data_IF_034728544235
#
_entry.id   IF_034728544235
#
_cell.length_a   1.000
_cell.length_b   1.000
_cell.length_c   1.000
_cell.angle_alpha   90.00
_cell.angle_beta   90.00
_cell.angle_gamma   90.00
#
_symmetry.space_group_name_H-M   'P 1'
#
loop_
_entity.id
_entity.type
_entity.pdbx_description
1 polymer ?
#
# COMPACT_ATOMS: atom_id res chain seq x y z
N UNK A 1 10.59 6.71 17.25
CA UNK A 1 10.01 7.25 16.32
C UNK A 1 9.59 6.85 14.89
N UNK A 2 8.78 7.19 14.55
CA UNK A 2 8.65 6.45 12.99
C UNK A 2 9.53 7.66 12.44
N UNK A 3 10.53 8.11 12.06
CA UNK A 3 10.84 9.13 11.17
C UNK A 3 9.76 8.94 9.47
N UNK A 4 8.84 9.90 9.24
CA UNK A 4 7.82 9.69 8.14
C UNK A 4 9.01 10.01 6.93
N UNK A 5 9.01 9.33 5.96
CA UNK A 5 9.80 9.33 4.57
C UNK A 5 9.31 10.72 4.17
N UNK A 6 10.55 11.68 3.75
CA UNK A 6 9.81 13.29 2.68
C UNK A 6 9.66 12.66 1.74
N UNK A 7 9.47 11.36 1.12
CA UNK A 7 8.89 11.22 -0.05
C UNK A 7 7.25 11.06 -0.13
N UNK A 8 7.18 11.86 -1.09
CA UNK A 8 5.54 11.80 -1.75
C UNK A 8 4.86 11.02 -2.13
N UNK A 9 3.39 10.52 -2.39
CA UNK A 9 2.85 9.22 -2.48
C UNK A 9 3.17 9.08 -3.88
N UNK A 10 3.11 9.95 -4.53
CA UNK A 10 3.22 9.75 -6.19
C UNK A 10 4.72 9.00 -6.29
N UNK A 11 5.85 9.33 -5.64
CA UNK A 11 7.37 9.11 -5.85
C UNK A 11 7.00 7.63 -5.08
N UNK A 12 6.34 7.40 -4.07
CA UNK A 12 6.19 5.69 -3.18
C UNK A 12 5.55 5.08 -4.35
N UNK A 13 4.51 5.24 -4.99
CA UNK A 13 3.75 4.65 -5.92
C UNK A 13 4.69 4.18 -7.02
N UNK A 14 5.58 5.54 -7.82
CA UNK A 14 6.68 4.97 -8.73
C UNK A 14 7.81 4.13 -7.92
N UNK A 15 8.06 4.53 -7.22
CA UNK A 15 9.01 3.33 -6.48
C UNK A 15 8.23 1.61 -6.55
N UNK A 16 6.94 2.15 -6.13
CA UNK A 16 6.48 0.59 -6.06
C UNK A 16 6.42 -0.02 -7.40
N UNK A 17 5.44 0.16 -8.39
CA UNK A 17 6.00 0.06 -9.73
C UNK A 17 7.11 -0.58 -10.21
N UNK A 18 8.23 0.44 -9.85
CA UNK A 18 9.67 -0.28 -10.10
C UNK A 18 10.06 -1.48 -9.31
N UNK A 19 9.46 -2.35 -8.21
CA UNK A 19 9.80 -3.17 -7.61
C UNK A 19 10.55 -2.80 -6.21
N UNK A 20 10.91 -1.50 -6.07
CA UNK A 20 11.63 -1.10 -4.65
C UNK A 20 10.67 -1.13 -3.45
N UNK A 21 11.42 -2.19 -2.89
CA UNK A 21 11.09 -2.63 -1.64
C UNK A 21 10.74 -2.03 -0.20
N UNK A 22 11.61 -0.71 -0.14
CA UNK A 22 11.51 -0.13 0.07
C UNK A 22 10.75 1.46 -0.11
N UNK A 23 10.03 1.61 -0.77
CA UNK A 23 8.85 2.39 -1.07
C UNK A 23 7.64 1.56 -1.03
N UNK A 24 7.69 0.31 -0.86
CA UNK A 24 6.37 -0.87 -0.51
C UNK A 24 6.53 -0.88 1.31
N UNK A 25 7.46 -0.65 1.65
CA UNK A 25 7.33 -0.55 3.16
C UNK A 25 7.18 1.01 3.57
N UNK A 26 7.72 1.77 3.14
CA UNK A 26 7.09 3.52 3.76
C UNK A 26 5.67 3.69 3.36
N UNK A 27 5.15 3.11 2.14
CA UNK A 27 3.36 3.35 1.67
C UNK A 27 3.03 2.04 2.68
N UNK A 28 3.55 0.75 2.92
CA UNK A 28 2.79 0.26 3.89
C UNK A 28 2.64 1.43 5.48
N UNK A 29 3.95 1.74 6.15
CA UNK A 29 3.97 2.01 7.05
C UNK A 29 2.96 3.32 7.60
N UNK A 30 2.89 4.55 6.14
CA UNK A 30 2.45 5.53 6.12
C UNK A 30 1.16 5.45 6.14
N UNK A 31 0.06 4.29 5.83
CA UNK A 31 -1.19 4.12 5.96
C UNK A 31 -1.53 3.38 7.16
N UNK A 32 -0.87 2.01 7.30
CA UNK A 32 -1.32 0.66 8.01
C UNK A 32 -2.04 1.46 9.43
N UNK A 33 -1.73 2.30 9.96
CA UNK A 33 -2.42 2.85 11.17
C UNK A 33 -4.10 3.56 10.53
N UNK A 34 -4.17 4.18 9.49
CA UNK A 34 -5.20 4.56 9.44
C UNK A 34 -6.22 3.45 8.52
N UNK A 35 -5.92 2.55 7.78
CA UNK A 35 -6.72 1.52 7.45
C UNK A 35 -6.99 0.85 8.26
N UNK A 36 -6.54 0.22 9.59
CA UNK A 36 -5.89 -0.54 10.19
C UNK A 36 -7.45 -0.12 11.39
N UNK A 37 -7.31 1.21 11.88
CA UNK A 37 -8.72 1.70 12.82
C UNK A 37 -9.58 1.38 12.13
N UNK A 38 -9.60 1.62 10.52
CA UNK A 38 -11.05 1.51 10.14
C UNK A 38 -11.63 0.05 10.38
N UNK A 39 -10.87 -0.88 10.31
CA UNK A 39 -10.76 -2.35 9.89
C UNK A 39 -11.20 -2.85 11.02
N UNK A 40 -10.39 -2.54 12.04
CA UNK A 40 -10.79 -2.78 13.55
C UNK A 40 -11.86 -2.46 13.85
N UNK A 41 -12.55 -1.29 13.76
CA UNK A 41 -14.16 -0.62 14.23
C UNK A 41 -15.11 -1.47 13.35
N UNK A 42 -15.07 -1.88 12.41
CA UNK A 42 -15.80 -2.08 11.11
C UNK A 42 -16.12 -3.50 12.18
N UNK A 43 -15.07 -4.50 12.30
CA UNK A 43 -14.86 -6.14 12.22
C UNK A 43 -15.13 -6.06 13.94
N UNK A 44 -14.70 -5.11 14.70
CA UNK A 44 -14.82 -5.71 16.15
C UNK A 44 -14.09 -6.67 16.68
N UNK A 45 -13.04 -6.96 15.77
CA UNK A 45 -11.95 -8.02 15.88
C UNK A 45 -10.69 -8.01 15.72
N UNK A 46 -9.71 -7.34 16.35
CA UNK A 46 -8.66 -7.15 15.96
C UNK A 46 -7.32 -8.28 15.05
N UNK A 47 -7.51 -9.49 15.76
CA UNK A 47 -7.06 -10.58 14.60
C UNK A 47 -7.63 -10.87 13.44
N UNK A 48 -9.07 -10.42 13.25
CA UNK A 48 -9.65 -10.66 12.22
C UNK A 48 -9.09 -9.65 11.15
N UNK A 49 -8.82 -8.25 11.97
CA UNK A 49 -8.78 -7.02 11.24
C UNK A 49 -7.28 -6.94 10.42
N UNK A 50 -6.16 -7.27 11.52
CA UNK A 50 -4.79 -7.74 11.37
C UNK A 50 -4.79 -8.94 9.84
N UNK A 51 -5.57 -9.56 9.71
CA UNK A 51 -5.93 -10.65 8.30
C UNK A 51 -6.18 -9.74 7.23
N UNK A 52 -7.55 -9.12 7.48
CA UNK A 52 -8.10 -8.07 6.02
C UNK A 52 -7.10 -7.20 5.90
N UNK A 53 -6.18 -6.61 6.75
CA UNK A 53 -5.22 -5.71 6.69
C UNK A 53 -3.95 -5.81 5.39
N UNK A 54 -3.32 -7.01 5.63
CA UNK A 54 -2.71 -7.74 4.97
C UNK A 54 -2.64 -8.16 3.84
N UNK A 55 -4.05 -8.52 3.73
CA UNK A 55 -4.94 -8.65 2.01
C UNK A 55 -5.10 -7.70 1.59
N UNK A 56 -5.84 -6.78 2.00
CA UNK A 56 -5.65 -5.24 1.24
C UNK A 56 -4.51 -4.84 0.73
N UNK A 57 -3.60 -4.76 1.56
CA UNK A 57 -2.24 -4.01 1.07
C UNK A 57 -1.84 -5.32 0.05
N UNK A 58 -1.76 -6.34 0.03
CA UNK A 58 -1.04 -7.47 -1.25
C UNK A 58 -1.88 -6.81 -2.53
N UNK A 59 -3.25 -7.06 -1.79
CA UNK A 59 -4.20 -6.29 -3.80
C UNK A 59 -3.85 -4.82 -4.04
N UNK A 60 -3.44 -4.03 -2.97
CA UNK A 60 -3.45 -3.11 -3.20
C UNK A 60 -2.01 -2.85 -4.50
N UNK A 61 -0.85 -3.53 -3.78
CA UNK A 61 0.14 -3.38 -4.63
C UNK A 61 0.20 -4.25 -5.82
N UNK A 62 -0.48 -5.21 -5.48
CA UNK A 62 -0.63 -5.99 -7.24
C UNK A 62 -1.31 -4.97 -7.76
N UNK A 63 -2.54 -4.81 -7.61
CA UNK A 63 -3.08 -3.17 -8.55
C UNK A 63 -2.19 -1.97 -8.88
N UNK A 64 -1.54 -1.75 -7.94
CA UNK A 64 -0.59 -0.91 -8.81
C UNK A 64 0.34 -1.17 -9.43
N UNK A 65 1.10 -2.43 -9.74
CA UNK A 65 1.70 -2.96 -10.54
C UNK A 65 1.06 -3.51 -12.12
N UNK A 66 -0.48 -3.65 -11.80
CA UNK A 66 -0.89 -4.00 -12.99
C UNK A 66 -1.92 -2.79 -13.81
N UNK A 67 -1.98 -1.66 -13.03
CA UNK A 67 -2.25 -0.81 -13.41
C UNK A 67 -1.06 -0.14 -14.07
N UNK A 68 0.28 -0.43 -14.14
CA UNK A 68 1.21 0.17 -14.73
C UNK A 68 1.62 -0.52 -16.26
N UNK A 69 1.15 -1.63 -16.37
CA UNK A 69 1.11 -2.33 -17.19
C UNK A 69 0.23 -2.05 -18.25
N UNK A 70 -0.91 -1.85 -17.92
CA UNK A 70 -2.22 -1.51 -18.85
C UNK A 70 -1.82 -0.01 -19.51
N UNK A 71 -1.25 1.02 -18.32
CA UNK A 71 -1.21 2.05 -19.08
C UNK A 71 0.33 2.53 -19.98
N UNK A 72 1.20 1.29 -20.22
CA UNK A 72 2.41 1.05 -20.62
C UNK A 72 2.13 0.44 -22.24
N UNK A 73 1.13 0.06 -22.35
CA UNK A 73 0.29 -1.06 -23.23
C UNK A 73 -0.37 -0.55 -24.19
N UNK A 74 -1.02 1.18 -23.89
CA UNK A 74 -1.66 1.79 -24.62
C UNK A 74 -1.28 3.38 -25.07
N UNK A 75 0.23 3.46 -24.38
CA UNK A 75 1.37 4.74 -25.48
C UNK A 75 1.81 4.12 -26.02
N UNK A 76 1.97 2.91 -26.50
CA UNK A 76 3.04 2.30 -27.56
C UNK A 76 1.92 2.49 -29.16
#
# INVERSE_FOLDING_TARGET
>A
MVERSEMSDQELIDGVVNSNKESKRILFDRYFLQVFDYAARVNRDIVRAEQIIALAFERIFEKIHAGHEVTEFRTQ
#
